data_IF_471170037898
#
_entry.id   IF_471170037898
#
_cell.length_a   1.000
_cell.length_b   1.000
_cell.length_c   1.000
_cell.angle_alpha   90.00
_cell.angle_beta   90.00
_cell.angle_gamma   90.00
#
_symmetry.space_group_name_H-M   'P 1'
#
loop_
_entity.id
_entity.type
_entity.pdbx_description
1 polymer ?
#
# COMPACT_ATOMS: atom_id res chain seq x y z
N UNK A 1 -25.57 -17.12 -33.19
CA UNK A 1 -24.53 -15.96 -33.45
C UNK A 1 -24.33 -15.72 -34.74
N UNK A 2 -23.22 -14.56 -34.92
CA UNK A 2 -22.41 -14.01 -36.23
C UNK A 2 -21.15 -14.58 -35.51
N UNK A 3 -19.64 -14.84 -36.93
CA UNK A 3 -18.17 -14.91 -36.49
C UNK A 3 -17.79 -13.58 -36.33
N UNK A 4 -18.72 -12.06 -36.71
CA UNK A 4 -18.07 -10.97 -36.10
C UNK A 4 -18.66 -10.27 -34.83
N UNK A 5 -20.11 -10.99 -33.99
CA UNK A 5 -19.87 -10.69 -32.85
C UNK A 5 -19.43 -11.71 -31.92
N UNK A 6 -18.87 -12.66 -32.01
CA UNK A 6 -18.15 -13.62 -31.54
C UNK A 6 -16.69 -13.36 -31.19
N UNK A 7 -16.32 -11.98 -32.08
CA UNK A 7 -14.87 -11.94 -32.61
C UNK A 7 -14.72 -10.53 -31.27
N UNK A 8 -15.77 -9.62 -31.68
CA UNK A 8 -15.96 -8.48 -30.57
C UNK A 8 -16.30 -8.98 -29.44
N UNK A 9 -17.19 -10.41 -29.09
CA UNK A 9 -16.93 -10.54 -27.14
C UNK A 9 -15.72 -11.40 -26.95
N UNK A 10 -14.83 -11.72 -28.33
CA UNK A 10 -13.77 -12.14 -27.55
C UNK A 10 -12.50 -10.44 -27.55
N UNK A 11 -12.67 -9.74 -28.15
CA UNK A 11 -12.25 -8.47 -27.98
C UNK A 11 -12.47 -7.57 -26.47
N UNK A 12 -14.03 -7.64 -26.17
CA UNK A 12 -14.40 -7.49 -25.17
C UNK A 12 -13.95 -7.86 -23.50
N UNK A 13 -13.74 -9.27 -23.44
CA UNK A 13 -13.36 -10.48 -22.67
C UNK A 13 -11.57 -9.93 -22.93
N UNK A 14 -11.00 -9.89 -23.64
CA UNK A 14 -9.26 -9.38 -23.38
C UNK A 14 -9.31 -8.26 -22.99
N UNK A 15 -10.00 -7.20 -23.62
CA UNK A 15 -10.19 -5.92 -23.01
C UNK A 15 -10.20 -6.09 -21.00
N UNK A 16 -11.54 -6.38 -20.82
CA UNK A 16 -11.60 -6.70 -19.32
C UNK A 16 -11.19 -7.04 -18.73
N UNK A 17 -10.71 -8.47 -19.27
CA UNK A 17 -9.36 -9.02 -18.30
C UNK A 17 -8.10 -8.30 -18.15
N UNK A 18 -7.52 -7.77 -19.17
CA UNK A 18 -6.62 -6.38 -19.28
C UNK A 18 -6.79 -5.21 -17.88
N UNK A 19 -8.06 -4.98 -17.72
CA UNK A 19 -8.88 -4.18 -16.88
C UNK A 19 -8.57 -4.43 -15.57
N UNK A 20 -8.87 -5.70 -15.31
CA UNK A 20 -9.08 -6.44 -13.91
C UNK A 20 -7.62 -6.25 -13.59
N UNK A 21 -6.22 -7.10 -14.38
CA UNK A 21 -5.41 -7.92 -14.07
C UNK A 21 -4.32 -6.27 -13.75
N UNK A 22 -4.24 -5.34 -14.41
CA UNK A 22 -3.27 -4.24 -14.77
C UNK A 22 -3.82 -3.63 -13.90
N UNK A 23 -5.41 -2.84 -14.48
CA UNK A 23 -5.56 -1.36 -13.51
C UNK A 23 -5.68 -1.85 -11.74
N UNK A 24 -7.00 -2.95 -11.99
CA UNK A 24 -7.25 -3.07 -10.50
C UNK A 24 -6.46 -3.68 -9.78
N UNK A 25 -5.57 -5.31 -10.17
CA UNK A 25 -4.49 -5.85 -9.50
C UNK A 25 -3.58 -4.66 -9.20
N UNK A 26 -2.70 -4.56 -10.32
CA UNK A 26 -1.06 -4.19 -10.43
C UNK A 26 -1.08 -2.32 -10.32
N UNK A 27 -1.73 -1.55 -10.85
CA UNK A 27 -1.83 -0.35 -9.95
C UNK A 27 -2.79 0.24 -9.09
N UNK A 28 -3.91 -0.14 -9.07
CA UNK A 28 -4.51 0.54 -8.15
C UNK A 28 -5.01 -0.14 -6.92
N UNK A 29 -4.78 -1.29 -6.95
CA UNK A 29 -4.48 -2.63 -5.68
C UNK A 29 -5.82 -2.23 -5.31
N UNK A 30 -7.02 -2.07 -5.63
CA UNK A 30 -8.65 -2.01 -5.20
C UNK A 30 -8.95 -2.77 -3.99
N UNK A 31 -8.35 -4.10 -3.68
CA UNK A 31 -8.48 -5.08 -3.00
C UNK A 31 -8.05 -4.92 -1.68
N UNK A 32 -7.02 -3.89 -1.79
CA UNK A 32 -6.38 -3.38 -0.39
C UNK A 32 -6.54 -2.03 -0.17
N UNK A 33 -7.67 -1.01 -0.29
CA UNK A 33 -7.76 -0.33 -0.21
C UNK A 33 -9.03 0.05 0.48
N UNK A 34 -9.33 0.16 1.88
CA UNK A 34 -10.85 0.01 2.81
C UNK A 34 -11.56 1.08 1.60
N UNK A 35 -11.81 2.62 0.98
CA UNK A 35 -12.77 2.92 0.90
C UNK A 35 -13.65 2.37 -0.58
N UNK A 36 -12.55 1.42 -1.17
CA UNK A 36 -13.23 0.67 -2.60
C UNK A 36 -13.69 -0.41 -2.79
N UNK A 37 -13.98 -0.70 -0.98
CA UNK A 37 -15.21 -1.45 -1.04
C UNK A 37 -16.52 -2.17 -1.41
N UNK A 38 -17.16 -0.70 -2.08
CA UNK A 38 -18.44 -0.93 -2.72
C UNK A 38 -17.63 -1.44 -4.01
N UNK A 39 -17.42 -0.88 -4.61
CA UNK A 39 -16.67 -0.75 -6.35
C UNK A 39 -16.41 -2.47 -6.25
N UNK A 40 -15.59 -2.97 -5.53
CA UNK A 40 -15.46 -4.26 -5.47
C UNK A 40 -16.85 -5.25 -5.35
N UNK A 41 -17.54 -4.79 -4.43
CA UNK A 41 -19.05 -5.35 -4.56
C UNK A 41 -19.55 -5.20 -5.75
N UNK A 42 -19.46 -4.25 -6.53
CA UNK A 42 -19.98 -4.26 -8.17
C UNK A 42 -19.41 -5.22 -8.89
N UNK A 43 -17.82 -5.21 -8.93
CA UNK A 43 -17.42 -6.20 -9.68
C UNK A 43 -18.02 -7.41 -9.29
N UNK A 44 -17.56 -7.63 -8.27
CA UNK A 44 -18.34 -9.23 -7.88
C UNK A 44 -19.43 -9.12 -8.42
N UNK A 45 -20.66 -8.95 -8.42
CA UNK A 45 -21.40 -8.98 -9.09
C UNK A 45 -21.70 -8.72 -10.15
N UNK A 46 -20.97 -8.70 -10.71
CA UNK A 46 -20.89 -7.76 -12.49
C UNK A 46 -20.05 -9.36 -13.10
N UNK A 47 -19.16 -9.63 -12.43
CA UNK A 47 -18.25 -11.43 -12.69
C UNK A 47 -18.73 -11.99 -12.82
N UNK A 48 -19.93 -11.97 -12.01
CA UNK A 48 -20.97 -13.42 -11.58
C UNK A 48 -21.85 -13.31 -12.36
N UNK A 49 -22.65 -11.83 -13.04
CA UNK A 49 -23.62 -12.45 -14.67
C UNK A 49 -22.60 -12.45 -15.77
N UNK A 50 -21.66 -12.15 -15.81
CA UNK A 50 -20.88 -12.18 -16.63
C UNK A 50 -20.22 -13.96 -16.96
N UNK A 51 -20.05 -14.37 -15.51
CA UNK A 51 -19.86 -15.96 -15.81
C UNK A 51 -20.81 -16.41 -15.96
N UNK A 52 -22.26 -16.60 -15.66
CA UNK A 52 -23.74 -17.30 -16.60
C UNK A 52 -23.45 -16.53 -17.31
N UNK A 53 -23.26 -15.47 -18.02
CA UNK A 53 -23.94 -15.47 -19.75
C UNK A 53 -22.90 -16.00 -20.27
N UNK A 54 -21.56 -15.63 -20.16
CA UNK A 54 -20.45 -16.66 -21.29
C UNK A 54 -20.57 -17.94 -21.15
N UNK A 55 -21.24 -18.58 -19.99
CA UNK A 55 -21.67 -20.18 -20.17
C UNK A 55 -22.92 -20.74 -20.97
N UNK A 56 -23.97 -19.54 -20.69
CA UNK A 56 -24.93 -20.07 -21.19
C UNK A 56 -25.22 -19.61 -22.59
N UNK A 57 -24.85 -18.05 -23.25
CA UNK A 57 -24.61 -17.86 -24.64
C UNK A 57 -23.56 -19.08 -25.07
N UNK A 58 -22.75 -19.03 -24.35
CA UNK A 58 -21.48 -20.30 -25.38
C UNK A 58 -21.93 -21.54 -25.49
N UNK A 59 -23.29 -22.48 -24.52
CA UNK A 59 -23.57 -23.79 -24.76
C UNK A 59 -25.09 -23.96 -25.58
N UNK A 60 -25.53 -22.81 -25.71
CA UNK A 60 -26.94 -22.74 -25.60
C UNK A 60 -27.64 -21.87 -26.40
N UNK A 61 -28.56 -21.63 -27.60
CA UNK A 61 -29.95 -20.94 -27.91
C UNK A 61 -30.98 -21.15 -27.02
N UNK A 62 -31.61 -20.30 -25.92
CA UNK A 62 -32.62 -19.77 -24.96
C UNK A 62 -33.46 -19.45 -25.74
N UNK A 63 -34.73 -20.18 -26.03
CA UNK A 63 -36.08 -19.69 -26.72
C UNK A 63 -36.89 -19.23 -25.67
N UNK A 64 -38.01 -18.70 -26.36
CA UNK A 64 -39.10 -18.04 -25.19
C UNK A 64 -39.02 -17.49 -24.19
N UNK A 65 -39.63 -17.94 -23.55
CA UNK A 65 -39.80 -16.71 -21.81
C UNK A 65 -38.47 -17.12 -21.47
N UNK A 66 -37.00 -17.97 -22.02
CA UNK A 66 -36.14 -18.16 -20.96
C UNK A 66 -35.15 -17.18 -21.15
N UNK A 67 -35.52 -16.54 -22.81
CA UNK A 67 -34.92 -16.19 -23.62
C UNK A 67 -34.86 -14.12 -22.47
N UNK A 68 -35.99 -14.03 -22.34
CA UNK A 68 -36.61 -12.73 -21.21
C UNK A 68 -35.44 -12.67 -19.86
N UNK A 69 -34.63 -14.32 -19.51
CA UNK A 69 -34.70 -13.90 -18.41
C UNK A 69 -32.96 -13.66 -18.58
N UNK A 70 -32.62 -13.54 -19.68
CA UNK A 70 -31.19 -13.04 -20.32
C UNK A 70 -31.02 -12.25 -20.98
N UNK A 71 -32.18 -11.29 -21.28
CA UNK A 71 -31.79 -9.90 -21.63
C UNK A 71 -32.22 -9.46 -20.30
N UNK A 72 -32.85 -9.77 -19.35
CA UNK A 72 -33.07 -9.08 -18.33
C UNK A 72 -31.70 -9.11 -17.19
N UNK A 73 -31.15 -10.12 -17.30
CA UNK A 73 -29.83 -10.29 -17.03
C UNK A 73 -28.43 -8.95 -17.49
N UNK A 74 -28.65 -9.46 -18.95
CA UNK A 74 -27.86 -8.06 -19.46
C UNK A 74 -28.34 -6.33 -18.98
N UNK A 75 -29.78 -6.66 -18.67
CA UNK A 75 -30.24 -5.22 -18.63
C UNK A 75 -29.76 -4.89 -17.14
N UNK A 76 -29.59 -5.81 -16.71
CA UNK A 76 -29.52 -5.87 -14.83
C UNK A 76 -27.39 -5.35 -14.64
N UNK A 77 -26.95 -5.94 -15.82
CA UNK A 77 -25.21 -6.04 -16.36
C UNK A 77 -24.90 -4.33 -16.65
N UNK A 78 -25.93 -4.31 -17.22
CA UNK A 78 -25.87 -2.64 -17.85
C UNK A 78 -25.82 -1.70 -16.73
N UNK A 79 -27.21 -1.71 -15.99
CA UNK A 79 -27.80 -1.31 -14.69
C UNK A 79 -26.17 -1.22 -13.57
N UNK A 80 -25.38 -1.79 -13.17
CA UNK A 80 -24.57 -2.31 -12.52
C UNK A 80 -22.82 -1.92 -13.50
N UNK A 81 -22.84 -1.77 -14.34
CA UNK A 81 -21.72 -1.43 -14.86
C UNK A 81 -21.86 0.18 -15.07
N UNK A 82 -22.75 0.95 -14.90
CA UNK A 82 -23.10 2.24 -15.05
C UNK A 82 -23.27 2.72 -13.42
N UNK A 83 -23.71 1.69 -12.60
CA UNK A 83 -23.12 1.82 -11.37
C UNK A 83 -21.86 2.31 -10.55
N UNK A 84 -21.00 1.10 -11.79
CA UNK A 84 -19.79 0.99 -11.34
C UNK A 84 -19.14 2.26 -11.53
N UNK A 85 -19.26 3.01 -12.44
CA UNK A 85 -18.80 4.15 -13.46
C UNK A 85 -19.27 5.70 -12.28
N UNK A 86 -20.39 5.49 -11.98
CA UNK A 86 -20.60 6.23 -11.00
C UNK A 86 -19.80 6.54 -9.83
N UNK A 87 -19.32 4.85 -9.09
CA UNK A 87 -18.83 5.15 -7.96
C UNK A 87 -17.18 4.75 -7.95
N UNK A 88 -17.34 4.96 -8.87
CA UNK A 88 -15.74 5.15 -9.33
C UNK A 88 -14.79 6.33 -9.67
N UNK A 89 -15.52 7.37 -10.55
CA UNK A 89 -15.63 8.84 -10.61
C UNK A 89 -15.86 9.39 -8.55
N UNK A 90 -16.84 8.97 -8.31
CA UNK A 90 -16.68 9.69 -6.77
C UNK A 90 -16.06 8.73 -5.70
N UNK A 91 -15.16 8.20 -6.22
CA UNK A 91 -14.28 7.14 -5.24
C UNK A 91 -13.05 7.24 -5.36
N UNK A 92 -12.67 7.34 -6.57
CA UNK A 92 -11.26 7.91 -6.84
C UNK A 92 -11.08 8.62 -8.45
N UNK A 93 -9.83 9.42 -8.53
CA UNK A 93 -9.14 9.96 -9.66
C UNK A 93 -8.87 8.40 -10.72
N UNK A 94 -9.44 8.47 -11.77
CA UNK A 94 -8.99 7.77 -12.90
C UNK A 94 -7.83 8.03 -13.58
N UNK A 95 -7.28 7.16 -13.74
CA UNK A 95 -5.54 7.11 -14.58
C UNK A 95 -5.97 7.56 -16.20
N UNK A 96 -5.56 8.45 -16.59
CA UNK A 96 -5.75 8.43 -18.01
C UNK A 96 -6.19 7.23 -18.97
N UNK A 97 -5.38 6.04 -18.67
CA UNK A 97 -5.11 5.00 -19.36
C UNK A 97 -6.36 4.21 -19.21
N UNK A 98 -7.16 4.31 -17.70
CA UNK A 98 -7.83 3.47 -17.58
C UNK A 98 -9.63 4.11 -18.01
N UNK A 99 -9.22 5.81 -17.93
CA UNK A 99 -10.15 5.88 -18.71
C UNK A 99 -10.50 5.83 -20.35
N UNK A 100 -9.24 5.55 -21.15
CA UNK A 100 -9.31 5.17 -22.23
C UNK A 100 -9.98 4.19 -22.41
N UNK A 101 -9.09 2.72 -21.72
CA UNK A 101 -9.57 1.64 -21.42
C UNK A 101 -11.32 1.05 -21.46
N UNK A 102 -11.60 2.29 -20.46
CA UNK A 102 -13.30 2.16 -20.13
C UNK A 102 -14.15 2.70 -21.32
N UNK A 103 -13.66 3.37 -22.10
CA UNK A 103 -14.33 4.26 -23.71
C UNK A 103 -14.45 3.11 -24.46
N UNK A 104 -12.91 2.18 -24.67
CA UNK A 104 -12.92 1.21 -25.65
C UNK A 104 -14.24 0.18 -25.28
N UNK A 105 -14.22 0.01 -24.19
CA UNK A 105 -15.24 -1.30 -23.40
C UNK A 105 -16.39 -0.85 -23.51
N UNK A 106 -16.80 0.34 -23.43
CA UNK A 106 -18.31 0.75 -23.58
C UNK A 106 -18.35 1.03 -24.89
N UNK A 107 -17.72 1.19 -26.01
CA UNK A 107 -18.03 2.06 -27.47
C UNK A 107 -18.02 -0.39 -27.95
N UNK A 108 -17.49 -0.98 -27.70
CA UNK A 108 -16.95 -2.46 -28.18
C UNK A 108 -18.77 -3.06 -27.44
N UNK A 109 -18.86 -3.04 -26.60
CA UNK A 109 -19.61 -3.53 -25.67
C UNK A 109 -21.18 -3.07 -26.50
N UNK A 110 -21.50 -1.32 -26.93
CA UNK A 110 -22.92 -1.49 -27.19
C UNK A 110 -22.90 -1.51 -28.80
N UNK A 111 -21.70 -2.08 -29.64
CA UNK A 111 -21.87 -2.87 -30.65
C UNK A 111 -21.89 -3.73 -30.80
N UNK A 112 -21.99 -4.44 -29.12
CA UNK A 112 -22.11 -6.11 -28.84
C UNK A 112 -23.21 -6.31 -28.66
N UNK A 113 -24.28 -5.09 -28.36
CA UNK A 113 -25.47 -4.97 -28.18
C UNK A 113 -26.27 -4.76 -29.13
N UNK A 114 -25.96 -3.88 -29.84
CA UNK A 114 -26.39 -3.16 -31.13
C UNK A 114 -26.60 -5.20 -32.14
N UNK A 115 -25.90 -6.15 -31.78
CA UNK A 115 -25.52 -7.33 -32.85
C UNK A 115 -26.09 -8.21 -32.03
N UNK A 116 -26.71 -8.75 -30.58
CA UNK A 116 -27.21 -9.19 -29.81
C UNK A 116 -28.27 -9.37 -30.18
N UNK A 117 -29.10 -7.92 -28.79
CA UNK A 117 -30.16 -7.58 -28.75
C UNK A 117 -31.55 -8.20 -29.88
N UNK A 118 -31.12 -7.92 -30.71
CA UNK A 118 -31.89 -8.34 -32.40
C UNK A 118 -32.29 -9.93 -31.97
N UNK A 119 -31.28 -10.66 -32.28
CA UNK A 119 -31.20 -11.99 -32.37
C UNK A 119 -31.72 -12.47 -30.87
N UNK A 120 -31.55 -12.22 -29.75
CA UNK A 120 -32.56 -12.24 -28.72
C UNK A 120 -34.12 -11.86 -28.72
N UNK A 121 -34.68 -10.90 -29.21
CA UNK A 121 -35.57 -10.76 -28.99
C UNK A 121 -36.23 -11.70 -30.47
N UNK A 122 -35.56 -12.06 -31.36
CA UNK A 122 -36.22 -13.03 -32.51
C UNK A 122 -36.36 -14.54 -31.98
N UNK A 123 -35.41 -14.72 -30.38
CA UNK A 123 -35.31 -16.09 -29.94
C UNK A 123 -36.44 -16.13 -28.52
N UNK A 124 -36.75 -14.49 -28.33
CA UNK A 124 -37.71 -14.19 -27.26
C UNK A 124 -39.48 -14.87 -28.09
N UNK A 125 -39.36 -14.95 -29.26
CA UNK A 125 -40.29 -15.13 -30.13
C UNK A 125 -40.91 -15.95 -30.83
N UNK A 126 -39.95 -17.61 -30.47
CA UNK A 126 -40.05 -18.58 -30.78
C UNK A 126 -40.47 -19.72 -29.39
N UNK A 127 -40.86 -20.74 -29.69
CA UNK A 127 -41.64 -21.44 -28.26
C UNK A 127 -40.59 -21.61 -27.22
N UNK A 128 -40.56 -21.77 -26.18
CA UNK A 128 -39.81 -21.59 -24.84
C UNK A 128 -39.49 -23.08 -24.91
N UNK A 129 -38.24 -22.86 -24.97
CA UNK A 129 -36.92 -24.16 -24.93
C UNK A 129 -35.35 -23.83 -25.22
N UNK A 130 -34.71 -24.68 -24.89
CA UNK A 130 -32.92 -24.80 -24.72
C UNK A 130 -32.92 -25.75 -25.46
N UNK A 131 -31.94 -25.14 -26.81
CA UNK A 131 -31.07 -26.02 -27.58
C UNK A 131 -29.47 -26.07 -27.35
N UNK A 132 -28.88 -26.92 -27.57
CA UNK A 132 -27.33 -27.14 -27.63
C UNK A 132 -27.17 -26.04 -28.62
N UNK A 133 -26.66 -25.00 -28.56
CA UNK A 133 -25.43 -24.20 -29.27
C UNK A 133 -23.94 -24.90 -29.25
N UNK A 134 -23.33 -25.06 -30.03
CA UNK A 134 -21.70 -25.47 -30.78
C UNK A 134 -21.30 -24.70 -31.48
N UNK A 135 -20.10 -23.60 -31.24
CA UNK A 135 -19.64 -22.67 -32.36
C UNK A 135 -18.11 -23.03 -32.01
N UNK A 136 -17.74 -24.27 -31.60
CA UNK A 136 -16.20 -24.50 -32.33
C UNK A 136 -15.37 -24.25 -30.33
N UNK A 137 -14.03 -23.46 -31.32
CA UNK A 137 -13.37 -23.09 -30.29
C UNK A 137 -13.63 -21.99 -29.41
N UNK A 138 -14.97 -21.32 -29.98
CA UNK A 138 -15.41 -19.79 -28.95
C UNK A 138 -15.77 -20.41 -28.20
N UNK A 139 -17.09 -21.29 -28.06
CA UNK A 139 -17.74 -22.03 -26.72
C UNK A 139 -16.56 -22.44 -25.59
N UNK A 140 -15.94 -23.16 -26.37
CA UNK A 140 -14.37 -23.20 -25.04
C UNK A 140 -13.91 -21.79 -24.34
N UNK A 141 -13.60 -21.49 -25.46
CA UNK A 141 -13.26 -19.87 -24.89
C UNK A 141 -14.22 -18.92 -24.02
N UNK A 142 -15.79 -19.18 -24.37
CA UNK A 142 -16.37 -18.88 -23.13
C UNK A 142 -16.97 -19.18 -21.96
N UNK A 143 -16.54 -20.59 -21.86
CA UNK A 143 -16.40 -21.50 -21.09
C UNK A 143 -15.25 -20.56 -19.89
N UNK A 144 -13.87 -20.98 -21.10
CA UNK A 144 -12.85 -20.42 -19.91
C UNK A 144 -12.90 -19.01 -19.47
N UNK A 145 -13.22 -18.01 -20.23
CA UNK A 145 -13.88 -16.44 -19.38
C UNK A 145 -15.16 -16.54 -18.28
N UNK A 146 -15.73 -17.48 -18.85
CA UNK A 146 -17.04 -17.53 -17.56
C UNK A 146 -16.36 -18.56 -16.09
N UNK A 147 -15.56 -19.07 -16.10
CA UNK A 147 -14.54 -19.49 -14.86
C UNK A 147 -13.65 -18.29 -14.58
N UNK A 148 -13.21 -17.81 -15.44
CA UNK A 148 -12.43 -16.67 -14.90
C UNK A 148 -13.36 -15.61 -14.54
N UNK A 149 -13.92 -15.16 -15.04
CA UNK A 149 -14.70 -13.90 -14.10
C UNK A 149 -15.68 -14.96 -12.76
N UNK A 150 -15.88 -16.18 -13.10
CA UNK A 150 -16.69 -16.61 -11.75
C UNK A 150 -15.74 -16.47 -10.76
N UNK A 151 -14.10 -17.03 -10.96
CA UNK A 151 -13.40 -16.87 -10.18
C UNK A 151 -12.73 -15.15 -9.48
N UNK A 152 -12.70 -14.25 -10.38
CA UNK A 152 -12.87 -13.19 -10.27
C UNK A 152 -13.77 -12.29 -9.44
N UNK A 153 -14.97 -12.66 -9.68
CA UNK A 153 -15.93 -12.27 -8.68
C UNK A 153 -16.15 -12.90 -7.13
N UNK A 154 -15.71 -14.01 -7.12
CA UNK A 154 -15.83 -14.62 -5.65
C UNK A 154 -14.68 -14.60 -5.12
N UNK A 155 -13.61 -13.88 -5.66
CA UNK A 155 -12.48 -13.11 -5.33
C UNK A 155 -12.60 -11.82 -4.81
N UNK A 156 -13.39 -10.86 -5.44
CA UNK A 156 -14.01 -9.16 -5.19
C UNK A 156 -14.88 -9.79 -4.38
N UNK A 157 -15.24 -10.15 -3.62
CA UNK A 157 -16.36 -10.80 -2.64
C UNK A 157 -15.44 -11.07 -1.37
N UNK A 158 -14.65 -11.85 -1.57
CA UNK A 158 -13.70 -11.80 -0.50
C UNK A 158 -13.08 -10.76 0.15
N UNK A 159 -12.58 -10.50 -1.07
CA UNK A 159 -11.69 -8.53 -0.69
C UNK A 159 -12.61 -8.21 -0.08
N UNK A 160 -13.81 -7.88 -0.88
CA UNK A 160 -14.65 -6.71 -0.25
C UNK A 160 -15.05 -7.12 1.50
N UNK A 161 -15.25 -8.44 1.76
CA UNK A 161 -15.58 -8.95 3.29
C UNK A 161 -14.39 -8.86 4.00
N UNK A 162 -12.99 -8.88 3.72
CA UNK A 162 -11.45 -8.76 4.26
C UNK A 162 -11.93 -7.10 4.75
N UNK A 163 -11.55 -6.43 3.60
CA UNK A 163 -11.36 -5.11 3.68
C UNK A 163 -13.26 -4.45 4.71
N UNK A 164 -14.09 -5.20 4.79
CA UNK A 164 -15.24 -4.50 5.78
C UNK A 164 -14.48 -4.94 7.67
N UNK A 165 -13.11 -5.53 7.75
CA UNK A 165 -13.00 -6.43 9.09
C UNK A 165 -11.63 -5.38 9.28
N UNK A 166 -11.17 -4.65 8.06
CA UNK A 166 -9.90 -3.55 8.83
C UNK A 166 -10.50 -2.75 9.27
N UNK A 167 -10.22 -2.66 10.67
CA UNK A 167 -11.15 -1.36 11.28
C UNK A 167 -9.64 -0.30 11.18
N UNK A 168 -9.51 0.68 10.62
CA UNK A 168 -8.69 2.09 11.54
C UNK A 168 -8.95 2.36 12.71
N UNK A 169 -7.93 2.30 13.32
CA UNK A 169 -8.04 3.43 14.73
C UNK A 169 -8.19 4.89 14.45
N UNK A 170 -9.56 5.14 14.73
CA UNK A 170 -9.70 6.64 14.98
C UNK A 170 -8.34 7.64 15.03
N UNK A 171 -8.34 8.81 13.78
CA UNK A 171 -6.83 9.56 13.68
C UNK A 171 -6.65 9.86 14.93
N UNK A 172 -7.26 10.18 15.78
CA UNK A 172 -7.36 10.89 16.66
C UNK A 172 -6.92 10.47 18.58
N UNK A 173 -6.85 8.87 18.45
CA UNK A 173 -6.43 8.55 19.18
C UNK A 173 -5.20 7.66 18.68
N UNK A 174 -4.11 7.96 18.13
CA UNK A 174 -3.15 7.68 17.79
C UNK A 174 -2.50 8.64 18.15
N UNK A 175 -2.47 9.73 19.03
CA UNK A 175 -1.09 10.66 19.46
C UNK A 175 -2.06 11.10 20.89
N UNK A 176 -2.96 10.38 21.78
CA UNK A 176 -3.38 10.49 22.83
C UNK A 176 -2.15 10.74 24.16
N UNK A 177 -0.67 10.36 23.93
CA UNK A 177 0.39 11.04 24.64
C UNK A 177 0.40 12.41 24.87
N UNK A 178 -0.13 13.19 23.58
CA UNK A 178 0.21 14.37 23.60
C UNK A 178 -0.97 15.69 24.74
N UNK A 179 -0.88 16.15 25.24
CA UNK A 179 -1.75 16.50 26.04
C UNK A 179 -2.34 18.02 25.70
N UNK A 180 -1.29 18.83 25.45
CA UNK A 180 -1.34 20.35 25.06
C UNK A 180 -1.05 20.52 23.23
N UNK A 181 -2.00 21.30 22.67
CA UNK A 181 -2.17 21.98 21.35
C UNK A 181 0.06 22.03 21.32
N UNK A 182 0.14 21.49 20.54
CA UNK A 182 1.97 21.84 19.75
C UNK A 182 1.66 22.39 18.30
N UNK A 183 2.62 23.01 17.67
CA UNK A 183 2.97 23.38 16.49
C UNK A 183 4.20 22.23 15.68
N UNK A 184 3.60 21.37 15.22
CA UNK A 184 4.85 20.70 14.60
C UNK A 184 5.39 20.43 13.13
N UNK A 185 6.29 20.54 12.68
CA UNK A 185 6.39 20.42 11.48
C UNK A 185 7.16 19.21 10.85
N UNK A 186 6.28 18.42 9.59
CA UNK A 186 6.50 17.40 9.10
C UNK A 186 7.14 17.49 8.03
N UNK A 187 8.59 17.00 7.93
CA UNK A 187 9.09 16.67 6.37
C UNK A 187 8.53 15.35 5.69
N UNK A 188 8.49 15.19 4.63
CA UNK A 188 8.25 13.98 3.90
C UNK A 188 6.73 13.69 4.31
N UNK A 189 5.72 14.39 4.50
CA UNK A 189 4.64 14.54 4.83
C UNK A 189 3.44 13.57 4.55
N UNK A 190 3.66 13.58 2.67
CA UNK A 190 3.11 13.15 1.88
C UNK A 190 3.66 11.44 1.28
N UNK A 191 4.42 10.87 2.84
CA UNK A 191 5.22 9.35 2.45
C UNK A 191 3.99 8.97 3.19
N UNK A 192 4.22 7.77 3.09
CA UNK A 192 3.32 6.42 4.05
C UNK A 192 3.30 6.68 5.09
N UNK A 193 4.63 6.75 5.95
CA UNK A 193 4.49 7.31 7.63
C UNK A 193 3.78 8.04 7.57
N UNK A 194 4.35 9.95 7.15
CA UNK A 194 3.96 11.23 7.50
C UNK A 194 2.67 11.27 7.19
N UNK A 195 1.65 11.00 6.32
CA UNK A 195 0.51 11.16 5.93
C UNK A 195 -0.31 10.68 6.83
N UNK A 196 -0.27 9.78 7.64
CA UNK A 196 -1.16 8.97 9.06
C UNK A 196 -0.10 10.17 10.06
N UNK A 197 1.01 10.58 10.07
CA UNK A 197 1.64 11.33 10.94
C UNK A 197 0.66 12.60 10.92
N UNK A 198 0.69 13.58 10.05
CA UNK A 198 0.09 14.30 9.43
C UNK A 198 -1.75 14.64 9.94
N UNK A 199 -2.21 13.32 9.91
CA UNK A 199 -3.54 12.90 10.08
C UNK A 199 -3.71 12.76 11.35
N UNK A 200 -2.98 11.78 11.93
CA UNK A 200 -3.07 11.79 13.56
C UNK A 200 -3.23 13.15 14.46
N UNK A 201 -1.56 14.28 14.05
CA UNK A 201 -2.01 15.58 15.02
C UNK A 201 -2.55 16.18 14.38
N UNK A 202 -3.04 16.30 13.46
CA UNK A 202 -4.22 17.32 13.21
C UNK A 202 -5.49 16.86 13.81
N UNK A 203 -5.75 15.18 13.23
CA UNK A 203 -7.19 14.86 13.86
C UNK A 203 -7.18 15.19 15.51
N UNK A 204 -5.87 14.80 16.33
CA UNK A 204 -5.85 15.52 17.84
C UNK A 204 -5.57 16.79 17.86
N UNK A 205 -5.39 17.92 17.43
CA UNK A 205 -5.91 19.44 17.22
C UNK A 205 -4.64 19.90 17.20
N UNK A 206 -3.25 19.27 17.05
CA UNK A 206 -2.18 20.16 17.06
C UNK A 206 -2.02 20.68 15.96
N UNK A 207 -0.93 22.27 15.31
CA UNK A 207 -1.36 22.70 14.20
C UNK A 207 -0.01 22.04 13.79
N UNK A 208 -0.32 21.55 12.40
CA UNK A 208 1.11 20.86 10.92
C UNK A 208 1.00 21.55 9.98
N UNK A 209 2.43 21.69 10.27
CA UNK A 209 3.13 22.61 8.97
C UNK A 209 3.77 21.22 8.15
N UNK A 210 3.24 21.17 7.11
CA UNK A 210 3.82 20.32 6.09
C UNK A 210 5.03 20.88 4.95
N UNK A 211 5.82 20.44 4.97
CA UNK A 211 6.74 20.85 3.95
C UNK A 211 6.73 19.51 2.42
N UNK A 212 6.36 19.91 1.52
CA UNK A 212 6.13 19.31 0.25
C UNK A 212 6.82 20.14 -0.96
N UNK A 213 7.40 18.94 -2.05
CA UNK A 213 7.88 19.50 -2.91
C UNK A 213 6.65 19.81 -4.11
N UNK A 214 5.86 19.16 -4.13
CA UNK A 214 4.85 19.91 -5.42
C UNK A 214 3.53 19.78 -4.48
N UNK A 215 2.56 20.90 -4.96
CA UNK A 215 0.72 20.93 -4.57
C UNK A 215 0.21 19.63 -4.99
N UNK A 216 0.60 18.96 -6.54
CA UNK A 216 0.19 18.08 -6.67
C UNK A 216 -0.11 16.73 -5.50
N UNK A 217 0.85 16.47 -4.58
CA UNK A 217 0.43 16.13 -3.76
C UNK A 217 -0.31 16.42 -2.33
N UNK A 218 -0.87 17.54 -2.53
CA UNK A 218 -1.82 17.79 -0.96
C UNK A 218 -3.04 17.01 -1.22
N UNK A 219 -3.33 16.60 -2.07
CA UNK A 219 -4.65 15.77 -2.13
C UNK A 219 -4.83 14.56 -1.26
N UNK A 220 -3.62 14.32 -1.10
CA UNK A 220 -3.34 13.19 -0.11
C UNK A 220 -3.02 13.07 1.47
N UNK A 221 -3.55 14.66 2.38
CA UNK A 221 -3.45 14.97 3.31
C UNK A 221 -4.59 15.50 3.52
N UNK A 222 -5.28 14.85 4.78
CA UNK A 222 -6.77 15.19 5.53
C UNK A 222 -6.33 16.63 6.30
N UNK A 223 -6.96 17.97 6.09
CA UNK A 223 -6.93 19.15 6.22
C UNK A 223 -7.60 19.28 7.70
N UNK A 224 -7.27 20.49 8.92
CA UNK A 224 -6.28 20.93 8.73
C UNK A 224 -4.45 20.61 9.00
N UNK A 225 -4.10 21.54 7.72
CA UNK A 225 -2.34 21.98 8.02
C UNK A 225 -1.81 23.04 7.20
N UNK A 226 -0.93 23.75 7.59
CA UNK A 226 0.10 24.72 7.21
C UNK A 226 1.02 24.11 5.88
N UNK A 227 0.94 24.31 4.87
CA UNK A 227 1.60 23.68 3.42
C UNK A 227 2.59 24.47 3.30
N UNK A 228 3.72 24.58 3.19
CA UNK A 228 5.38 25.28 2.88
C UNK A 228 5.95 24.26 1.47
N UNK A 229 6.64 24.58 0.62
CA UNK A 229 7.34 24.17 -0.31
C UNK A 229 9.08 24.46 -0.47
N UNK A 230 9.15 25.66 0.63
CA UNK A 230 10.52 25.57 1.49
C UNK A 230 10.66 26.03 2.77
N UNK A 231 11.55 25.28 3.36
CA UNK A 231 11.94 25.71 5.25
C UNK A 231 12.18 27.33 5.00
N UNK A 232 12.14 28.13 4.43
CA UNK A 232 12.40 29.56 3.92
C UNK A 232 11.29 29.93 3.92
N UNK A 233 10.22 29.63 3.73
CA UNK A 233 8.93 30.38 4.15
C UNK A 233 8.32 30.46 5.13
N UNK A 234 9.29 29.95 6.37
CA UNK A 234 8.91 30.18 7.57
C UNK A 234 9.89 31.28 8.19
N UNK A 235 9.38 32.18 8.70
CA UNK A 235 9.31 33.43 9.15
C UNK A 235 10.99 32.96 10.33
N UNK A 236 11.42 33.91 10.81
CA UNK A 236 12.20 33.74 12.28
C UNK A 236 11.34 33.25 13.42
N UNK A 237 10.28 34.08 13.97
CA UNK A 237 9.20 33.91 14.73
C UNK A 237 8.29 33.02 14.62
N UNK A 238 8.41 32.46 13.80
CA UNK A 238 7.33 30.75 13.42
C UNK A 238 7.44 30.27 14.92
N UNK A 239 6.43 29.83 15.61
CA UNK A 239 6.68 28.93 16.62
C UNK A 239 6.41 27.71 15.95
N UNK A 240 7.64 26.69 15.98
CA UNK A 240 7.71 25.26 15.80
C UNK A 240 8.00 24.52 17.52
N UNK A 241 7.58 23.86 17.99
CA UNK A 241 7.34 23.26 19.17
C UNK A 241 8.25 21.75 19.08
N UNK A 242 8.04 21.03 17.90
CA UNK A 242 9.12 19.94 17.60
C UNK A 242 9.06 19.94 16.20
N UNK A 243 10.04 18.80 15.42
CA UNK A 243 10.35 18.69 14.16
C UNK A 243 10.53 17.30 13.83
N UNK A 244 9.42 17.04 13.18
CA UNK A 244 9.57 15.30 12.97
C UNK A 244 10.27 15.34 11.13
N UNK A 245 11.56 14.87 11.17
CA UNK A 245 12.20 14.97 9.94
C UNK A 245 11.87 13.12 9.15
N UNK A 246 11.24 13.07 8.26
CA UNK A 246 10.52 11.78 7.49
C UNK A 246 11.25 11.77 5.98
N UNK A 247 11.73 13.11 5.34
CA UNK A 247 11.69 13.28 4.20
C UNK A 247 13.14 12.42 3.88
N UNK A 248 12.86 11.68 2.36
CA UNK A 248 14.05 10.96 2.15
C UNK A 248 13.73 10.27 0.90
N UNK A 249 14.56 9.88 -0.16
CA UNK A 249 14.23 9.29 -1.38
C UNK A 249 14.07 7.74 -0.94
N UNK A 250 12.80 6.97 -1.70
CA UNK A 250 12.67 6.17 -1.54
C UNK A 250 13.69 4.61 -1.61
N UNK A 251 14.40 3.78 -0.45
CA UNK A 251 15.35 3.38 -0.69
C UNK A 251 15.09 1.57 -2.24
N UNK A 252 13.58 1.38 -1.74
CA UNK A 252 13.33 -0.13 -2.12
C UNK A 252 12.84 0.41 -3.58
N UNK A 253 12.69 1.63 -4.29
CA UNK A 253 11.77 1.67 -5.58
C UNK A 253 12.79 1.42 -7.06
N UNK A 254 13.86 1.35 -6.61
CA UNK A 254 15.02 1.25 -7.24
C UNK A 254 16.31 0.14 -7.24
N UNK A 255 16.97 -0.82 -8.03
CA UNK A 255 18.55 -1.06 -8.08
C UNK A 255 19.41 -0.16 -7.40
N UNK A 256 19.72 -0.73 -6.48
CA UNK A 256 21.22 0.41 -6.00
C UNK A 256 22.58 0.66 -6.75
N UNK A 257 22.21 1.16 -7.81
CA UNK A 257 23.21 1.82 -8.63
C UNK A 257 24.11 2.92 -8.28
N UNK A 258 25.29 3.03 -8.19
CA UNK A 258 25.87 4.04 -7.68
C UNK A 258 25.10 5.77 -7.62
N UNK A 259 24.44 6.47 -8.78
CA UNK A 259 24.00 7.10 -8.84
C UNK A 259 22.11 6.75 -8.28
N UNK A 260 21.82 5.77 -8.02
CA UNK A 260 20.72 5.89 -7.25
C UNK A 260 21.09 5.77 -5.33
N UNK A 261 22.15 5.04 -4.89
CA UNK A 261 22.78 5.43 -3.54
C UNK A 261 23.06 6.65 -3.59
N UNK A 262 23.92 7.64 -4.40
CA UNK A 262 24.23 8.99 -3.67
C UNK A 262 22.95 9.46 -3.68
N UNK A 263 21.54 9.53 -4.57
CA UNK A 263 20.56 10.42 -4.43
C UNK A 263 19.63 9.93 -3.02
N UNK A 264 19.51 8.20 -2.57
CA UNK A 264 19.73 7.83 -1.70
C UNK A 264 20.17 8.65 -0.31
N UNK A 265 21.24 8.94 -0.34
CA UNK A 265 22.20 9.63 0.74
C UNK A 265 22.14 11.53 0.74
N UNK A 266 22.43 11.84 -0.46
CA UNK A 266 22.19 13.30 -0.65
C UNK A 266 20.49 13.97 -0.27
N UNK A 267 19.42 12.86 -0.68
CA UNK A 267 17.79 13.29 -0.47
C UNK A 267 17.91 13.79 1.13
N UNK A 268 18.45 13.14 2.01
CA UNK A 268 18.74 13.06 3.68
C UNK A 268 19.53 13.86 4.30
N UNK A 269 20.57 13.80 4.03
CA UNK A 269 21.61 14.69 4.19
C UNK A 269 21.09 16.34 4.11
N UNK A 270 20.86 16.36 2.95
CA UNK A 270 21.04 17.75 2.05
C UNK A 270 19.44 18.13 2.99
N UNK A 271 18.25 17.48 3.34
CA UNK A 271 16.66 17.65 4.16
C UNK A 271 17.55 17.99 5.38
N UNK A 272 18.07 17.20 5.86
CA UNK A 272 18.91 17.62 7.38
C UNK A 272 19.34 18.54 7.45
N UNK A 273 20.38 19.30 6.86
CA UNK A 273 21.02 20.33 6.68
C UNK A 273 20.20 21.22 6.15
N UNK A 274 18.99 21.60 5.72
CA UNK A 274 18.21 22.50 5.70
C UNK A 274 17.42 22.34 7.22
N UNK A 275 16.85 21.28 7.55
CA UNK A 275 16.09 21.18 8.68
C UNK A 275 17.13 22.31 9.59
N UNK A 276 18.34 21.77 10.12
CA UNK A 276 19.37 22.54 11.21
C UNK A 276 19.44 24.24 10.58
N UNK A 277 19.50 24.24 9.28
CA UNK A 277 19.83 25.78 8.96
C UNK A 277 18.21 26.56 9.45
N UNK A 278 16.90 25.90 9.01
CA UNK A 278 15.81 26.23 9.90
C UNK A 278 16.10 26.74 11.68
N UNK A 279 16.40 25.37 12.11
CA UNK A 279 16.69 25.36 13.62
C UNK A 279 17.48 26.64 14.01
N UNK A 280 18.39 26.69 13.38
CA UNK A 280 19.48 27.98 13.22
C UNK A 280 18.88 29.47 13.53
N UNK A 281 18.10 29.56 12.54
CA UNK A 281 17.37 30.66 12.32
C UNK A 281 15.90 31.08 12.98
N UNK A 282 15.24 30.38 13.42
CA UNK A 282 14.18 30.74 14.50
C UNK A 282 14.84 31.12 15.70
N UNK A 283 13.90 32.14 16.73
CA UNK A 283 14.26 32.81 17.63
C UNK A 283 13.88 32.13 18.57
N UNK A 284 12.84 31.14 18.63
CA UNK A 284 12.53 30.05 19.60
C UNK A 284 12.97 28.79 18.94
N UNK A 285 13.88 27.79 19.39
CA UNK A 285 14.23 26.66 19.05
C UNK A 285 13.21 25.51 19.34
N UNK A 286 12.80 24.68 18.56
CA UNK A 286 11.93 23.68 18.99
C UNK A 286 12.02 22.71 19.98
N UNK A 287 11.69 22.10 20.38
CA UNK A 287 11.99 21.31 21.92
C UNK A 287 12.69 19.70 21.92
N UNK A 288 12.65 19.51 20.48
CA UNK A 288 13.34 18.48 19.93
C UNK A 288 12.76 18.24 18.12
N UNK A 289 13.97 18.14 17.84
CA UNK A 289 14.34 17.03 16.46
C UNK A 289 14.24 15.15 16.29
N UNK A 290 12.90 15.33 15.91
CA UNK A 290 12.84 13.43 15.70
C UNK A 290 13.09 13.43 14.43
N UNK A 291 14.43 13.44 14.13
CA UNK A 291 15.05 12.20 12.72
C UNK A 291 14.81 11.04 12.44
N UNK A 292 14.07 10.71 10.88
CA UNK A 292 14.21 9.23 10.78
C UNK A 292 15.89 8.38 10.62
N UNK A 293 15.68 7.47 10.56
CA UNK A 293 16.93 6.70 10.39
C UNK A 293 16.42 5.64 10.11
N UNK A 294 17.38 4.05 10.23
CA UNK A 294 16.76 2.99 9.81
C UNK A 294 17.67 1.67 10.60
N UNK A 295 16.76 0.73 10.72
CA UNK A 295 17.91 -0.32 11.50
C UNK A 295 18.53 -1.08 10.65
N UNK A 296 19.02 -0.16 9.44
CA UNK A 296 20.34 -0.51 8.60
C UNK A 296 21.61 0.29 9.54
N UNK A 297 21.77 0.78 10.24
CA UNK A 297 22.35 1.74 11.17
C UNK A 297 23.44 0.71 11.41
N UNK A 298 23.08 -0.72 12.23
CA UNK A 298 23.43 -2.03 12.35
C UNK A 298 24.42 -2.77 11.05
N UNK A 299 23.99 -2.76 10.36
CA UNK A 299 24.57 -3.92 9.26
C UNK A 299 24.14 -4.78 9.17
N UNK A 300 24.51 -6.12 8.87
CA UNK A 300 23.72 -7.21 9.00
C UNK A 300 24.68 -7.75 9.68
N UNK A 301 23.71 -8.77 10.48
CA UNK A 301 23.65 -9.56 11.56
C UNK A 301 23.46 -10.93 11.09
N UNK A 302 23.81 -11.75 12.04
CA UNK A 302 22.63 -13.76 11.95
C UNK A 302 21.47 -13.31 13.07
N UNK A 303 21.73 -14.03 13.72
CA UNK A 303 20.81 -14.21 15.25
C UNK A 303 20.99 -13.09 16.38
N UNK A 304 22.36 -12.31 16.41
CA UNK A 304 22.33 -12.03 17.73
C UNK A 304 21.57 -10.71 18.09
N UNK A 305 20.76 -10.12 18.86
CA UNK A 305 19.62 -9.09 19.35
C UNK A 305 20.55 -7.96 19.87
N UNK A 306 20.24 -7.15 18.93
CA UNK A 306 20.25 -5.47 18.74
C UNK A 306 20.01 -4.77 19.38
N UNK A 307 20.25 -4.00 20.44
CA UNK A 307 19.73 -2.93 21.37
C UNK A 307 20.33 -1.46 20.55
N UNK A 308 20.18 -0.42 20.71
CA UNK A 308 20.33 0.96 20.67
C UNK A 308 21.91 1.19 21.30
N UNK A 309 22.44 0.05 21.71
CA UNK A 309 24.04 -0.31 22.77
C UNK A 309 24.91 -0.84 21.40
N UNK A 310 24.10 -1.69 20.57
CA UNK A 310 24.74 -2.49 20.01
C UNK A 310 25.74 -2.17 19.01
N UNK A 311 27.05 -2.94 18.11
CA UNK A 311 27.94 -1.81 17.73
C UNK A 311 27.24 -1.92 15.97
N UNK A 312 28.02 -1.38 14.88
CA UNK A 312 27.36 -1.77 13.77
C UNK A 312 28.66 -2.47 12.74
N UNK A 313 27.99 -3.29 11.41
CA UNK A 313 28.63 -3.57 10.72
C UNK A 313 28.82 -3.18 9.44
N UNK A 314 30.12 -2.89 8.44
CA UNK A 314 30.41 -1.86 7.58
C UNK A 314 29.28 -2.16 6.41
N UNK A 315 28.55 -1.80 5.71
CA UNK A 315 27.83 -2.22 4.60
C UNK A 315 27.23 -0.61 4.07
N UNK A 316 26.35 -0.39 3.11
CA UNK A 316 26.04 0.70 2.27
C UNK A 316 24.96 1.43 3.63
N UNK A 317 23.84 0.07 3.94
CA UNK A 317 22.88 0.78 4.84
C UNK A 317 23.48 1.56 6.35
N UNK A 318 24.48 0.74 6.42
CA UNK A 318 24.84 1.32 7.87
C UNK A 318 25.26 2.76 7.44
N UNK A 319 26.37 2.98 6.68
CA UNK A 319 27.53 4.06 5.91
C UNK A 319 26.16 5.42 5.75
N UNK A 320 24.95 4.74 5.24
CA UNK A 320 23.98 5.97 5.13
C UNK A 320 23.13 6.10 6.42
N UNK A 321 22.62 5.50 7.27
CA UNK A 321 22.18 5.66 8.92
C UNK A 321 23.54 6.67 9.25
N UNK A 322 24.84 5.90 9.13
CA UNK A 322 25.45 6.88 10.46
C UNK A 322 25.81 8.37 9.31
N UNK A 323 25.75 8.94 8.35
CA UNK A 323 26.09 10.10 7.82
C UNK A 323 24.66 10.72 7.94
N UNK A 324 23.20 9.86 7.82
CA UNK A 324 22.38 10.81 8.53
C UNK A 324 22.00 11.05 9.78
N UNK A 325 22.53 10.33 10.70
CA UNK A 325 22.06 10.39 12.12
C UNK A 325 23.00 11.55 12.55
N UNK A 326 24.91 11.63 11.81
CA UNK A 326 25.51 12.22 12.28
C UNK A 326 25.54 13.54 11.42
N UNK A 327 24.18 14.57 10.77
CA UNK A 327 24.17 15.28 10.01
C UNK A 327 23.04 15.93 10.87
N UNK A 328 22.34 14.80 11.69
CA UNK A 328 20.73 15.30 12.72
C UNK A 328 21.21 15.47 13.95
N UNK A 329 22.47 15.31 14.37
CA UNK A 329 23.23 15.77 15.63
C UNK A 329 23.45 17.44 15.61
N UNK A 330 23.61 17.83 14.60
CA UNK A 330 24.30 19.12 13.92
C UNK A 330 23.25 19.98 15.35
N UNK A 331 22.08 19.66 15.21
CA UNK A 331 21.22 20.30 16.01
C UNK A 331 21.35 20.65 17.44
N UNK A 332 21.89 19.73 18.00
CA UNK A 332 22.23 19.85 19.52
C UNK A 332 22.96 21.28 19.89
N UNK A 333 23.71 21.83 18.89
CA UNK A 333 24.61 22.91 18.53
C UNK A 333 23.81 23.92 19.00
N UNK A 334 22.59 23.91 18.72
CA UNK A 334 21.80 24.64 19.24
C UNK A 334 20.69 24.58 20.48
N UNK A 335 21.28 23.59 21.48
CA UNK A 335 20.16 23.20 22.17
C UNK A 335 18.83 22.61 21.91
N UNK A 336 18.81 22.02 20.81
CA UNK A 336 17.73 21.11 20.33
C UNK A 336 17.95 19.71 20.59
N UNK A 337 17.12 19.32 21.46
CA UNK A 337 17.22 17.64 21.68
C UNK A 337 17.28 16.66 20.19
N UNK A 338 18.10 15.51 19.80
CA UNK A 338 17.91 14.96 18.87
C UNK A 338 17.02 13.29 19.37
N UNK A 339 16.62 13.22 18.71
CA UNK A 339 15.84 11.68 18.82
C UNK A 339 16.55 11.08 17.45
N UNK A 340 17.54 9.91 16.92
CA UNK A 340 17.23 9.26 15.96
C UNK A 340 16.33 8.18 15.53
N UNK A 341 15.11 8.13 15.11
CA UNK A 341 13.88 6.91 15.25
C UNK A 341 14.95 5.78 14.33
N UNK A 342 15.52 4.94 15.03
CA UNK A 342 15.91 3.33 13.63
C UNK A 342 14.65 2.63 13.48
N UNK A 343 13.97 3.13 12.22
CA UNK A 343 12.87 2.35 11.86
C UNK A 343 12.82 0.58 11.01
N UNK A 344 12.08 -0.09 11.25
CA UNK A 344 12.25 -1.10 10.85
C UNK A 344 11.28 -1.32 9.67
N UNK A 345 10.88 -2.43 9.57
CA UNK A 345 10.34 -2.44 8.67
C UNK A 345 8.64 -2.38 8.96
N UNK A 346 8.48 -1.30 8.11
CA UNK A 346 6.99 -0.68 8.86
C UNK A 346 5.67 -1.37 8.00
N UNK A 347 4.88 -1.75 8.53
CA UNK A 347 3.47 -2.67 8.23
C UNK A 347 2.31 -1.63 8.27
N UNK A 348 1.29 -2.02 6.98
CA UNK A 348 0.67 -1.21 6.43
C UNK A 348 -0.06 -1.80 4.72
N UNK A 349 -1.42 -2.05 4.78
CA UNK A 349 -1.70 -1.96 3.07
C UNK A 349 -2.04 -0.80 2.21
N UNK A 350 -1.43 0.46 2.81
CA UNK A 350 -1.38 1.45 1.64
C UNK A 350 -0.23 2.19 1.26
N UNK A 351 0.94 1.18 2.33
CA UNK A 351 2.29 1.54 1.82
C UNK A 351 3.27 0.81 2.49
N UNK A 352 4.78 1.53 2.22
CA UNK A 352 5.86 0.38 2.91
C UNK A 352 5.65 -1.06 2.06
N UNK A 353 6.94 -1.63 2.57
CA UNK A 353 7.03 -2.88 1.96
C UNK A 353 6.19 -4.01 1.73
N UNK A 354 5.48 -4.07 2.86
CA UNK A 354 4.92 -5.49 2.68
C UNK A 354 3.93 -5.41 1.34
N UNK A 355 3.24 -4.24 1.17
CA UNK A 355 2.34 -4.24 0.00
C UNK A 355 2.81 -4.71 -1.77
N UNK A 356 3.91 -4.88 -2.24
CA UNK A 356 4.58 -5.31 -2.97
C UNK A 356 4.52 -7.48 -2.88
N UNK A 357 4.28 -8.18 -1.63
CA UNK A 357 3.81 -9.11 -1.41
C UNK A 357 2.45 -9.19 -1.17
N UNK A 358 1.54 -8.83 -0.80
CA UNK A 358 -0.06 -8.72 -0.65
C UNK A 358 -0.57 -9.37 -2.20
N UNK A 359 -0.09 -8.96 -3.16
CA UNK A 359 -0.99 -9.31 -4.35
C UNK A 359 -0.58 -11.27 -4.92
N UNK A 360 0.88 -11.38 -5.05
CA UNK A 360 1.18 -12.48 -4.50
C UNK A 360 0.56 -13.93 -3.93
N UNK A 361 0.46 -13.17 -2.63
CA UNK A 361 0.06 -13.80 -1.66
C UNK A 361 -1.33 -13.79 -1.34
N UNK A 362 -1.87 -13.49 -2.16
CA UNK A 362 -3.54 -13.32 -2.35
C UNK A 362 -4.11 -14.12 -3.30
N UNK A 363 -2.89 -14.83 -4.57
CA UNK A 363 -3.42 -15.64 -5.17
C UNK A 363 -2.39 -16.69 -4.82
N UNK A 364 -2.18 -16.84 -4.01
CA UNK A 364 -1.18 -18.68 -3.33
C UNK A 364 0.21 -18.45 -4.07
N UNK A 365 0.42 -17.09 -4.37
CA UNK A 365 2.15 -17.61 -4.99
C UNK A 365 3.00 -17.33 -4.35
N UNK A 366 2.50 -16.87 -3.18
CA UNK A 366 3.71 -15.97 -1.95
C UNK A 366 4.69 -17.32 -1.52
N UNK A 367 5.45 -17.07 -0.79
CA UNK A 367 6.47 -17.47 -0.21
C UNK A 367 7.55 -16.89 0.42
N UNK A 368 8.83 -17.91 1.17
CA UNK A 368 10.13 -17.03 1.94
C UNK A 368 11.09 -16.70 1.16
N UNK A 369 11.50 -15.89 1.14
CA UNK A 369 12.82 -15.59 0.18
C UNK A 369 14.19 -16.33 0.52
N UNK A 370 14.53 -16.62 -0.01
CA UNK A 370 16.03 -17.03 -0.08
C UNK A 370 16.15 -18.29 0.93
N UNK A 371 16.86 -18.33 1.93
CA UNK A 371 16.96 -19.25 3.08
C UNK A 371 15.29 -19.29 4.53
N UNK A 372 15.00 -17.96 4.48
CA UNK A 372 13.99 -17.64 4.87
C UNK A 372 14.48 -17.73 6.49
N UNK A 373 15.67 -17.33 6.92
CA UNK A 373 16.33 -17.30 8.41
C UNK A 373 16.38 -16.40 8.50
N UNK A 374 16.56 -14.78 7.84
CA UNK A 374 16.79 -13.86 8.21
C UNK A 374 15.82 -12.71 8.48
N UNK A 375 16.16 -11.94 9.50
CA UNK A 375 15.60 -11.36 10.32
C UNK A 375 14.83 -10.08 10.21
N UNK A 376 13.57 -10.26 10.55
CA UNK A 376 12.56 -9.36 9.81
C UNK A 376 12.07 -8.65 11.15
N UNK A 377 13.05 -7.03 11.65
CA UNK A 377 12.42 -6.66 12.89
C UNK A 377 11.82 -5.40 12.06
N UNK A 378 9.99 -5.33 12.56
CA UNK A 378 8.79 -5.07 11.89
C UNK A 378 8.23 -3.77 12.86
N UNK A 379 7.64 -3.03 12.91
CA UNK A 379 6.85 -1.95 13.50
C UNK A 379 5.53 -1.54 12.65
N UNK A 380 3.71 -1.87 13.39
CA UNK A 380 2.87 -1.58 12.87
C UNK A 380 2.83 -0.47 12.82
N UNK A 381 2.63 0.29 11.54
CA UNK A 381 2.25 1.88 11.39
C UNK A 381 1.75 3.14 12.18
N UNK A 382 0.51 2.48 13.14
CA UNK A 382 0.61 3.51 14.01
C UNK A 382 0.54 3.14 15.36
N UNK A 383 1.07 2.30 15.64
CA UNK A 383 2.33 1.89 16.70
C UNK A 383 3.74 3.14 16.46
N UNK A 384 4.46 2.82 14.83
CA UNK A 384 5.31 4.07 15.12
C UNK A 384 4.79 5.27 15.50
N UNK A 385 3.74 5.72 14.56
CA UNK A 385 3.09 6.94 15.03
C UNK A 385 3.20 7.41 16.19
N UNK A 386 2.45 6.50 16.74
CA UNK A 386 2.86 6.70 18.60
C UNK A 386 3.64 6.72 19.02
N UNK A 387 4.84 5.89 19.08
CA UNK A 387 6.41 6.33 19.56
C UNK A 387 7.05 7.94 18.76
N UNK A 388 6.27 7.95 17.63
CA UNK A 388 6.76 9.68 17.35
C UNK A 388 6.39 10.44 18.32
N UNK A 389 4.86 10.43 18.69
CA UNK A 389 4.31 11.35 19.88
C UNK A 389 4.92 10.97 20.91
N UNK A 390 5.49 9.82 21.67
CA UNK A 390 6.13 9.62 22.95
C UNK A 390 7.27 10.18 22.91
N UNK A 391 8.05 9.65 22.19
CA UNK A 391 9.39 11.03 21.90
C UNK A 391 8.85 12.26 22.47
N UNK A 392 8.36 12.53 21.60
CA UNK A 392 7.91 14.44 21.79
C UNK A 392 8.02 14.54 22.91
N UNK A 393 6.75 13.84 23.65
CA UNK A 393 6.67 13.75 24.98
C UNK A 393 7.16 13.91 25.79
N UNK A 394 8.51 12.95 26.04
CA UNK A 394 9.15 12.55 26.72
C UNK A 394 10.87 13.10 26.65
N UNK A 395 11.47 14.46 27.28
CA UNK A 395 12.08 14.64 27.37
C UNK A 395 13.39 14.03 27.69
N UNK A 396 13.22 12.99 28.56
CA UNK A 396 14.48 12.12 28.65
C UNK A 396 14.78 11.13 27.61
N UNK A 397 14.03 11.30 26.61
CA UNK A 397 14.64 10.09 25.53
C UNK A 397 15.26 11.07 24.92
N UNK A 398 16.63 10.73 24.56
CA UNK A 398 17.49 11.46 24.00
C UNK A 398 18.36 10.79 22.75
N UNK A 399 19.25 10.85 21.48
CA UNK A 399 20.30 10.08 20.85
C UNK A 399 19.36 8.85 20.16
N UNK A 400 20.07 7.74 19.94
CA UNK A 400 19.34 6.78 18.89
C UNK A 400 18.38 6.32 20.17
N UNK A 401 17.19 5.35 19.55
CA UNK A 401 15.76 5.08 19.55
C UNK A 401 15.32 3.51 18.39
N UNK A 402 15.12 2.42 19.05
CA UNK A 402 14.69 1.62 17.87
C UNK A 402 13.14 1.39 17.62
N UNK A 403 12.71 1.77 16.62
CA UNK A 403 11.16 1.60 16.57
C UNK A 403 11.21 0.61 15.74
N UNK A 404 11.16 -0.72 16.33
CA UNK A 404 10.63 -1.79 16.31
C UNK A 404 9.32 -2.44 16.99
N UNK A 405 8.51 -3.61 16.57
CA UNK A 405 7.61 -4.17 18.00
C UNK A 405 9.05 -4.91 18.77
N UNK A 406 8.43 -5.77 19.93
CA UNK A 406 9.48 -6.21 20.66
C UNK A 406 9.67 -7.42 20.12
N UNK A 407 8.90 -8.14 19.35
CA UNK A 407 9.41 -9.45 19.31
C UNK A 407 9.34 -9.77 17.36
N UNK A 408 10.63 -9.51 17.18
CA UNK A 408 11.18 -9.73 15.46
C UNK A 408 11.33 -10.96 15.27
N UNK A 409 10.65 -11.59 13.82
CA UNK A 409 10.51 -12.83 13.36
C UNK A 409 11.62 -13.08 11.83
N UNK A 410 11.83 -13.93 11.95
CA UNK A 410 12.50 -14.26 10.66
C UNK A 410 11.15 -14.45 9.52
N UNK A 411 12.02 -14.17 8.12
CA UNK A 411 11.43 -14.27 6.90
C UNK A 411 10.35 -15.25 6.98
N UNK A 412 11.17 -16.51 7.17
CA UNK A 412 10.01 -18.15 7.59
C UNK A 412 8.42 -17.70 7.95
N UNK A 413 8.93 -17.14 9.36
CA UNK A 413 7.80 -16.99 10.48
C UNK A 413 6.97 -15.79 9.83
N UNK A 414 7.45 -14.75 9.52
CA UNK A 414 6.50 -13.62 8.13
C UNK A 414 5.83 -14.45 7.10
N UNK A 415 6.19 -15.02 6.54
CA UNK A 415 5.39 -15.57 5.42
C UNK A 415 4.38 -16.54 5.80
N UNK A 416 4.90 -17.48 7.21
CA UNK A 416 3.71 -18.44 7.21
C UNK A 416 2.56 -17.15 8.27
N UNK A 417 2.92 -16.27 8.97
CA UNK A 417 1.69 -15.57 9.52
C UNK A 417 0.83 -14.80 8.59
N UNK A 418 1.89 -14.78 7.39
CA UNK A 418 1.00 -13.83 6.15
C UNK A 418 0.14 -14.81 5.51
N UNK A 419 0.52 -15.75 5.00
CA UNK A 419 -0.02 -17.10 4.36
C UNK A 419 -1.56 -17.42 5.29
N UNK A 420 -1.14 -17.45 6.33
CA UNK A 420 -2.53 -18.27 7.64
C UNK A 420 -2.85 -16.81 7.35
N UNK A 421 -3.12 -15.37 7.76
CA UNK A 421 -3.99 -14.35 7.26
C UNK A 421 -4.78 -14.54 6.31
N UNK A 422 -4.02 -14.28 5.10
CA UNK A 422 -4.61 -14.15 3.99
C UNK A 422 -5.34 -15.49 3.29
N UNK A 423 -5.10 -17.00 4.39
CA UNK A 423 -5.62 -17.96 4.20
C UNK A 423 -5.47 -18.70 2.87
N UNK A 424 -4.09 -18.43 2.50
CA UNK A 424 -3.89 -18.96 0.98
C UNK A 424 -2.14 -19.95 1.47
N UNK A 425 -2.07 -20.83 0.54
CA UNK A 425 -0.66 -21.25 0.33
C UNK A 425 0.48 -20.64 0.61
N UNK A 426 1.50 -20.81 0.96
CA UNK A 426 2.86 -19.55 0.46
C UNK A 426 4.00 -20.78 0.04
N UNK A 427 4.26 -21.46 -0.73
CA UNK A 427 5.18 -22.70 -1.22
C UNK A 427 6.21 -22.11 -1.98
N UNK A 428 6.27 -20.97 -2.59
CA UNK A 428 6.66 -20.62 -3.26
C UNK A 428 8.07 -20.24 -2.71
N UNK A 429 9.29 -20.97 -2.70
CA UNK A 429 10.34 -20.57 -1.90
C UNK A 429 11.18 -19.63 -3.16
N UNK A 430 11.75 -18.08 -3.59
CA UNK A 430 12.03 -18.02 -4.06
C UNK A 430 13.68 -17.81 -3.95
N UNK A 431 14.58 -18.38 -4.87
CA UNK A 431 15.82 -18.58 -4.51
C UNK A 431 16.87 -17.35 -4.29
N UNK A 432 17.51 -17.71 -3.39
CA UNK A 432 18.74 -16.53 -2.85
C UNK A 432 19.44 -15.86 -4.20
N UNK A 433 20.07 -16.80 -5.54
CA UNK A 433 20.67 -16.72 -6.12
C UNK A 433 20.23 -16.02 -7.50
N UNK A 434 18.71 -16.34 -7.31
CA UNK A 434 18.02 -15.36 -8.20
C UNK A 434 17.72 -14.00 -8.07
N UNK A 435 17.68 -13.81 -6.69
CA UNK A 435 17.36 -12.11 -5.52
C UNK A 435 18.49 -11.82 -6.45
N UNK A 436 19.67 -12.09 -5.94
CA UNK A 436 21.06 -11.59 -6.20
C UNK A 436 21.34 -11.32 -7.22
N UNK A 437 21.03 -11.84 -8.36
CA UNK A 437 21.18 -11.65 -10.03
C UNK A 437 20.66 -10.37 -10.11
N UNK A 438 19.07 -10.21 -9.83
CA UNK A 438 18.85 -9.33 -9.61
C UNK A 438 18.70 -8.44 -9.39
N UNK A 439 18.87 -7.90 -8.18
CA UNK A 439 18.75 -7.02 -7.35
C UNK A 439 19.89 -6.89 -6.60
N UNK A 440 21.59 -7.42 -6.79
CA UNK A 440 22.46 -7.31 -6.48
C UNK A 440 22.69 -6.97 -4.85
N UNK A 441 23.52 -5.96 -4.42
CA UNK A 441 23.48 -4.77 -3.51
C UNK A 441 22.26 -5.01 -2.65
N UNK A 442 21.13 -4.44 -2.66
CA UNK A 442 20.15 -4.06 -2.84
C UNK A 442 19.36 -5.39 -2.22
N UNK A 443 19.13 -5.72 -2.75
CA UNK A 443 18.83 -7.79 -3.10
C UNK A 443 19.31 -8.17 -1.78
N UNK A 444 21.24 -8.25 -1.11
CA UNK A 444 21.96 -8.78 -0.51
C UNK A 444 21.23 -8.12 0.75
N UNK A 445 21.45 -6.58 1.00
CA UNK A 445 21.09 -6.30 2.26
C UNK A 445 19.67 -6.23 2.75
N UNK A 446 18.73 -5.45 2.04
CA UNK A 446 17.25 -5.81 2.08
C UNK A 446 16.10 -6.77 2.50
N UNK A 447 17.04 -7.78 1.67
CA UNK A 447 15.99 -8.72 1.07
C UNK A 447 16.53 -10.36 1.79
N UNK A 448 17.52 -10.34 1.41
CA UNK A 448 18.36 -11.68 2.34
C UNK A 448 19.21 -11.28 3.36
N UNK A 449 19.11 -10.17 3.73
CA UNK A 449 19.59 -9.66 4.98
C UNK A 449 18.85 -9.21 5.93
N UNK A 450 19.01 -9.29 7.52
CA UNK A 450 18.43 -9.11 8.40
C UNK A 450 18.68 -8.63 9.60
N UNK A 451 18.47 -8.05 10.58
CA UNK A 451 18.43 -7.62 12.27
C UNK A 451 17.49 -7.82 12.63
N UNK A 452 18.04 -8.64 13.84
CA UNK A 452 17.33 -8.92 15.13
C UNK A 452 17.45 -7.77 16.04
N UNK A 453 16.32 -6.69 16.02
CA UNK A 453 16.39 -5.39 16.82
C UNK A 453 15.48 -5.74 17.92
N UNK A 454 15.84 -5.10 18.70
CA UNK A 454 15.26 -5.14 20.23
C UNK A 454 14.94 -3.66 20.59
N UNK A 455 13.36 -2.92 20.99
CA UNK A 455 13.05 -1.44 21.11
C UNK A 455 13.09 -1.14 22.10
N UNK A 456 14.79 -1.02 23.07
CA UNK A 456 15.06 -1.27 24.73
C UNK A 456 14.51 -0.31 25.10
N UNK A 457 14.85 0.79 23.93
CA UNK A 457 14.57 2.56 25.22
C UNK A 457 13.41 3.06 24.92
N UNK A 458 12.17 2.08 24.14
CA UNK A 458 11.21 2.75 23.71
C UNK A 458 10.44 1.77 24.67
N UNK A 459 10.72 0.17 25.45
CA UNK A 459 10.11 -0.22 26.31
C UNK A 459 10.43 -0.02 27.62
N UNK A 460 12.11 0.81 27.72
CA UNK A 460 11.96 1.00 29.34
C UNK A 460 11.45 2.50 30.17
N UNK A 461 11.25 3.40 28.56
CA UNK A 461 10.17 4.79 28.71
C UNK A 461 9.10 4.36 28.93
N UNK A 462 8.32 3.19 29.18
CA UNK A 462 6.80 2.88 29.53
C UNK A 462 6.25 3.20 28.28
N UNK A 463 6.82 2.80 26.92
CA UNK A 463 5.86 2.67 25.84
C UNK A 463 5.74 1.64 25.94
N UNK A 464 3.98 1.66 25.60
CA UNK A 464 3.23 0.21 25.21
C UNK A 464 2.88 0.18 23.95
N UNK A 465 3.37 -0.74 23.08
CA UNK A 465 3.18 -1.28 21.64
C UNK A 465 1.33 -2.39 21.92
N UNK A 466 0.72 -1.17 21.01
CA UNK A 466 -0.90 -2.00 20.61
C UNK A 466 -0.56 -3.44 20.02
N UNK A 467 0.78 -3.47 19.24
CA UNK A 467 0.79 -4.73 18.22
C UNK A 467 2.24 -5.83 18.56
N UNK A 468 2.46 -6.39 19.92
CA UNK A 468 3.80 -6.55 20.03
C UNK A 468 4.03 -7.99 19.46
N UNK A 469 3.27 -8.67 18.52
CA UNK A 469 3.33 -9.94 17.57
C UNK A 469 2.42 -9.96 16.33
N UNK A 470 3.55 -10.26 15.34
CA UNK A 470 3.05 -9.60 13.83
C UNK A 470 1.79 -10.50 13.61
N UNK A 471 1.13 -11.71 14.43
CA UNK A 471 -0.29 -11.75 14.44
C UNK A 471 -1.72 -11.12 14.26
N UNK A 472 -1.00 -10.31 15.49
CA UNK A 472 -2.13 -8.64 16.01
C UNK A 472 -1.92 -8.13 14.91
N UNK A 473 -0.67 -7.49 14.60
CA UNK A 473 -0.29 -6.59 13.69
C UNK A 473 -1.06 -6.99 12.45
N UNK A 474 -1.38 -8.31 11.84
CA UNK A 474 -2.03 -8.90 10.10
C UNK A 474 -3.18 -9.16 10.73
N UNK A 475 -3.88 -8.96 12.23
CA UNK A 475 -5.37 -9.53 12.20
C UNK A 475 -5.73 -8.01 12.48
N UNK A 476 -5.24 -6.74 12.81
CA UNK A 476 -5.57 -5.72 12.33
C UNK A 476 -5.25 -5.04 11.15
N UNK A 477 -4.69 -4.90 10.17
CA UNK A 477 -4.49 -4.34 8.72
C UNK A 477 -5.04 -5.61 7.53
N UNK A 478 -5.40 -6.77 7.64
CA UNK A 478 -5.66 -7.61 6.77
C UNK A 478 -7.23 -8.38 7.18
#
# INVERSE_FOLDING_TARGET
MTPLLWILVGLQIAMGAFDTVYHHELTERLAWRPPQRRELKLHAVRNALYALLFLVLGWFEIHGLWTALIIAALAAEIAITLMDFVEEDLSRKLPASERINHTLLAINYGVILALLLPILVDWTLQPSGIRSAYAGWLSFAATASAIGAGLFGLRDFAAARRLARITSVPVRDVVDGLSEPQTVLVTGATGFVGSRLVAAFAGAGHRVIVLVRSAAKLELLPPPFTVITSLDQLPADTRVDAIVNLAGEPIGNALWTDIKRQKIMESRINMTADVIGLIARLERKPAVLVSGSAIGWYGLWQDQPLTESAKSHACFSHELCEAWEAAAHGAEAHGVRVVCLRIGLVLGTDGGFITRMLTPFEFGLGGPLGSGRQWMSWIERDDLIRLIAHVIARPDLTGPVNATAPIPVTNMKFTEELARRLHRPAVFRVPSGLLRRVGGDFANELLLGGQRVLPNRALSSGFVFRHQTLRSAFEAIL
#
